data_IF_668613395617
#
_entry.id   IF_668613395617
#
_cell.length_a   1.000
_cell.length_b   1.000
_cell.length_c   1.000
_cell.angle_alpha   90.00
_cell.angle_beta   90.00
_cell.angle_gamma   90.00
#
_symmetry.space_group_name_H-M   'P 1'
#
loop_
_entity.id
_entity.type
_entity.pdbx_description
1 polymer ?
#
# COMPACT_ATOMS: atom_id res chain seq x y z
N UNK A 1 28.24 -43.74 20.16
CA UNK A 1 26.37 -44.22 19.77
C UNK A 1 25.49 -42.93 19.92
N UNK A 2 24.77 -42.81 18.67
CA UNK A 2 23.58 -41.77 18.77
C UNK A 2 22.74 -41.25 19.59
N UNK A 3 22.50 -40.25 20.04
CA UNK A 3 21.78 -39.16 19.20
C UNK A 3 21.93 -37.68 19.57
N UNK A 4 21.53 -36.92 18.85
CA UNK A 4 21.48 -35.67 18.71
C UNK A 4 19.92 -35.38 19.46
N UNK A 5 20.00 -34.29 20.33
CA UNK A 5 18.50 -33.40 20.69
C UNK A 5 18.73 -32.25 20.26
N UNK A 6 17.70 -32.61 19.29
CA UNK A 6 17.18 -31.49 18.13
C UNK A 6 15.88 -30.63 18.71
N UNK A 7 15.71 -29.34 19.71
CA UNK A 7 15.61 -28.29 19.92
C UNK A 7 14.83 -27.81 19.13
N UNK A 8 14.74 -27.66 18.30
CA UNK A 8 14.32 -26.68 16.82
C UNK A 8 12.63 -26.21 17.13
N UNK A 9 12.86 -25.32 17.99
CA UNK A 9 11.25 -24.66 18.41
C UNK A 9 11.31 -23.32 18.38
N UNK A 10 11.14 -22.93 16.94
CA UNK A 10 10.64 -21.59 16.27
C UNK A 10 9.27 -21.61 17.01
N UNK A 11 8.94 -21.77 18.35
CA UNK A 11 7.55 -21.05 18.72
C UNK A 11 6.68 -19.74 18.29
N UNK A 12 6.52 -20.34 17.24
CA UNK A 12 5.32 -19.04 16.51
C UNK A 12 4.31 -18.60 17.74
N UNK A 13 4.67 -17.90 18.48
CA UNK A 13 3.84 -17.02 20.02
C UNK A 13 2.80 -16.42 19.05
N UNK A 14 1.70 -16.30 18.78
CA UNK A 14 0.71 -15.86 18.96
C UNK A 14 0.69 -14.68 20.24
N UNK A 15 1.04 -13.11 19.61
CA UNK A 15 0.68 -12.73 20.72
C UNK A 15 -0.15 -12.28 21.49
N UNK A 16 -0.39 -12.06 22.98
CA UNK A 16 -1.19 -11.96 23.61
C UNK A 16 -2.37 -10.89 22.96
N UNK A 17 -4.02 -11.78 23.01
CA UNK A 17 -4.86 -10.95 22.33
C UNK A 17 -5.17 -9.15 22.26
N UNK A 18 -5.08 -8.93 23.97
CA UNK A 18 -4.51 -7.55 24.19
C UNK A 18 -3.98 -6.36 23.22
N UNK A 19 -2.78 -7.12 22.82
CA UNK A 19 -1.60 -6.46 21.93
C UNK A 19 -2.72 -6.85 20.77
N UNK A 20 -2.65 -7.52 19.99
CA UNK A 20 -3.37 -7.57 18.82
C UNK A 20 -5.03 -6.63 18.76
N UNK A 21 -5.72 -6.80 19.58
CA UNK A 21 -6.96 -5.44 19.60
C UNK A 21 -6.02 -4.37 19.15
N UNK A 22 -5.10 -3.68 20.13
CA UNK A 22 -4.69 -2.62 20.69
C UNK A 22 -3.50 -1.99 18.67
N UNK A 23 -3.17 -2.83 18.17
CA UNK A 23 -2.35 -2.87 17.21
C UNK A 23 -4.11 -2.92 15.84
N UNK A 24 -4.81 -3.37 15.99
CA UNK A 24 -5.72 -3.49 15.14
C UNK A 24 -6.83 -2.50 15.17
N UNK A 25 -6.73 -1.64 16.37
CA UNK A 25 -7.24 -0.42 16.53
C UNK A 25 -6.39 1.06 15.88
N UNK A 26 -5.28 1.08 16.35
CA UNK A 26 -4.27 1.69 16.21
C UNK A 26 -4.05 1.64 14.55
N UNK A 27 -4.32 0.39 13.95
CA UNK A 27 -3.76 0.43 12.17
C UNK A 27 -5.20 0.90 11.46
N UNK A 28 -6.46 0.51 11.98
CA UNK A 28 -8.14 1.21 11.54
C UNK A 28 -7.83 2.49 11.68
N UNK A 29 -6.95 3.21 12.66
CA UNK A 29 -7.13 4.96 12.83
C UNK A 29 -6.29 5.22 12.09
N UNK A 30 -5.09 4.52 11.42
CA UNK A 30 -4.01 5.12 10.23
C UNK A 30 -4.57 5.98 9.40
N UNK A 31 -4.17 7.14 8.94
CA UNK A 31 -4.43 8.15 8.13
C UNK A 31 -3.59 7.72 6.91
N UNK A 32 -4.45 7.45 5.85
CA UNK A 32 -4.10 6.76 4.30
C UNK A 32 -4.18 7.81 3.65
N UNK A 33 -3.11 7.87 2.80
CA UNK A 33 -3.72 9.02 1.22
C UNK A 33 -3.96 7.98 0.10
N UNK A 34 -4.55 7.88 -0.92
CA UNK A 34 -5.60 7.05 -1.73
C UNK A 34 -4.96 8.41 -3.36
N UNK A 35 -4.19 7.50 -3.94
CA UNK A 35 -4.39 8.56 -5.16
C UNK A 35 -4.18 8.18 -6.47
N UNK A 36 -5.43 8.46 -7.00
CA UNK A 36 -5.79 7.56 -8.02
C UNK A 36 -5.01 7.81 -9.13
N UNK A 37 -4.54 6.42 -9.77
CA UNK A 37 -3.63 6.52 -10.83
C UNK A 37 -3.92 6.93 -12.34
N UNK A 38 -5.02 6.81 -12.51
CA UNK A 38 -6.04 7.11 -13.70
C UNK A 38 -6.24 8.32 -13.69
N UNK A 39 -6.62 9.21 -12.91
CA UNK A 39 -6.94 11.01 -13.13
C UNK A 39 -6.45 11.87 -12.14
N UNK A 40 -5.57 11.08 -10.86
CA UNK A 40 -4.87 11.53 -9.97
C UNK A 40 -5.73 12.69 -8.98
N UNK A 41 -6.69 12.29 -8.61
CA UNK A 41 -7.68 12.32 -7.59
C UNK A 41 -6.93 11.85 -6.35
N UNK A 42 -6.80 12.82 -5.23
CA UNK A 42 -6.43 12.35 -3.99
C UNK A 42 -7.19 12.66 -2.79
N UNK A 43 -7.44 11.56 -1.91
CA UNK A 43 -7.91 11.61 -0.96
C UNK A 43 -7.33 11.08 0.21
N UNK A 44 -8.28 11.42 1.31
CA UNK A 44 -7.56 10.84 2.83
C UNK A 44 -8.35 9.80 3.36
N UNK A 45 -8.13 8.83 3.89
CA UNK A 45 -8.92 7.47 4.34
C UNK A 45 -8.07 6.96 5.76
N UNK A 46 -8.98 6.22 6.23
CA UNK A 46 -8.57 5.06 7.41
C UNK A 46 -8.80 3.62 6.98
N UNK A 47 -7.92 2.64 7.20
CA UNK A 47 -8.79 1.20 7.07
C UNK A 47 -10.22 1.11 7.68
N UNK A 48 -10.49 1.13 8.84
CA UNK A 48 -11.25 1.41 9.07
C UNK A 48 -12.72 2.19 8.60
N UNK A 49 -12.76 2.72 7.69
CA UNK A 49 -13.61 3.65 7.16
C UNK A 49 -13.56 3.58 5.53
N UNK A 50 -12.57 2.84 4.66
CA UNK A 50 -12.58 2.70 3.47
C UNK A 50 -13.60 2.06 3.09
N UNK A 51 -14.40 0.92 3.37
CA UNK A 51 -15.28 -0.05 3.16
C UNK A 51 -16.60 1.08 3.15
N UNK A 52 -16.61 2.04 4.01
CA UNK A 52 -17.79 2.75 4.03
C UNK A 52 -17.91 3.72 3.20
N UNK A 53 -16.88 4.20 3.25
CA UNK A 53 -16.32 5.09 1.56
C UNK A 53 -16.39 4.72 0.56
N UNK A 54 -16.82 3.93 -0.27
CA UNK A 54 -16.70 3.55 -1.67
C UNK A 54 -15.33 2.76 -2.05
N UNK A 55 -14.48 1.97 -0.80
CA UNK A 55 -13.67 1.29 -1.64
C UNK A 55 -12.44 2.14 -2.63
N UNK A 56 -11.97 1.21 -3.02
CA UNK A 56 -10.98 1.31 -4.31
C UNK A 56 -11.56 2.16 -4.97
N UNK A 57 -12.70 2.48 -5.18
CA UNK A 57 -12.90 3.23 -6.55
C UNK A 57 -12.93 4.80 -6.30
N UNK A 58 -12.45 5.49 -7.56
CA UNK A 58 -12.20 6.52 -7.28
C UNK A 58 -13.44 7.64 -7.48
N UNK A 59 -13.61 8.33 -6.53
CA UNK A 59 -14.59 9.34 -6.49
C UNK A 59 -15.16 10.34 -7.64
N UNK A 60 -14.27 10.57 -8.47
CA UNK A 60 -13.75 11.61 -9.67
C UNK A 60 -14.17 10.73 -10.72
N UNK A 61 -13.29 9.20 -11.28
CA UNK A 61 -13.65 8.86 -12.84
C UNK A 61 -13.60 7.47 -12.18
N UNK A 62 -14.44 6.97 -10.98
CA UNK A 62 -14.63 5.38 -10.54
C UNK A 62 -13.29 4.48 -10.97
N UNK A 63 -12.42 4.64 -11.28
CA UNK A 63 -11.03 3.80 -11.69
C UNK A 63 -10.64 2.78 -9.85
N UNK A 64 -10.70 1.51 -10.33
CA UNK A 64 -10.10 1.22 -8.85
C UNK A 64 -8.60 1.50 -8.51
N UNK A 65 -7.79 1.70 -9.52
CA UNK A 65 -6.38 2.12 -9.34
C UNK A 65 -5.91 3.14 -8.52
N UNK A 66 -6.09 3.21 -7.12
CA UNK A 66 -5.72 4.22 -6.06
C UNK A 66 -4.67 3.42 -5.17
N UNK A 67 -3.59 4.31 -5.99
CA UNK A 67 -2.02 4.59 -5.05
C UNK A 67 -2.40 4.79 -3.45
N UNK A 68 -1.98 4.03 -2.44
CA UNK A 68 -1.68 4.04 -0.86
C UNK A 68 0.07 4.83 -0.42
N UNK A 69 -0.27 5.98 -0.02
CA UNK A 69 0.54 6.60 0.97
C UNK A 69 0.51 6.83 2.38
N UNK A 70 1.44 6.95 2.89
CA UNK A 70 1.27 7.97 4.13
C UNK A 70 1.27 9.29 4.16
N UNK A 71 0.18 9.65 4.61
CA UNK A 71 -0.03 11.02 4.34
C UNK A 71 0.62 12.48 4.29
N UNK A 72 2.42 11.88 5.20
CA UNK A 72 3.60 12.44 4.97
C UNK A 72 4.15 12.30 4.05
N UNK A 73 4.11 11.97 3.20
CA UNK A 73 4.83 11.85 1.76
C UNK A 73 4.04 12.71 1.08
N UNK A 74 3.93 13.95 0.91
CA UNK A 74 3.33 15.14 0.49
C UNK A 74 3.98 15.45 -0.94
N UNK A 75 4.57 15.46 -0.88
CA UNK A 75 5.96 15.72 -2.39
C UNK A 75 5.39 14.32 -3.34
N UNK A 76 5.29 13.50 -2.94
CA UNK A 76 5.19 11.68 -3.46
C UNK A 76 3.93 11.99 -3.83
N UNK A 77 3.24 12.24 -3.25
CA UNK A 77 1.61 12.35 -3.59
C UNK A 77 1.64 12.91 -4.82
N UNK A 78 1.76 14.50 -4.52
CA UNK A 78 1.53 15.12 -5.45
C UNK A 78 2.25 14.87 -6.84
N UNK A 79 3.69 13.93 -6.96
CA UNK A 79 3.84 13.93 -7.77
C UNK A 79 3.45 12.60 -8.90
N UNK A 80 2.93 11.72 -7.80
CA UNK A 80 2.00 10.80 -8.55
C UNK A 80 0.26 11.28 -8.85
N UNK A 81 0.01 12.19 -8.60
CA UNK A 81 -1.23 12.79 -8.49
C UNK A 81 -1.14 13.80 -10.13
N UNK A 82 -0.18 14.67 -10.03
CA UNK A 82 0.36 15.01 -11.59
C UNK A 82 0.69 14.34 -12.76
N UNK A 83 1.68 12.99 -12.71
CA UNK A 83 1.99 11.98 -13.23
C UNK A 83 0.45 11.93 -14.17
N UNK A 84 -0.30 11.31 -13.06
CA UNK A 84 -2.22 10.44 -13.48
C UNK A 84 -2.56 11.38 -13.84
N UNK A 85 -2.67 12.80 -13.71
CA UNK A 85 -3.18 13.85 -14.46
C UNK A 85 -2.59 14.18 -16.03
N UNK A 86 -1.28 13.98 -16.04
CA UNK A 86 -0.70 14.57 -17.33
C UNK A 86 -0.96 13.09 -18.03
N UNK A 87 -0.71 12.20 -17.78
CA UNK A 87 -1.28 10.99 -18.88
C UNK A 87 -3.02 10.71 -18.88
N UNK A 88 -4.06 11.64 -18.03
CA UNK A 88 -5.24 11.02 -18.25
C UNK A 88 -5.44 12.53 -19.63
N UNK A 89 -4.70 13.52 -19.56
CA UNK A 89 -5.10 14.36 -20.44
C UNK A 89 -4.32 14.17 -21.70
N UNK A 90 -3.50 13.59 -21.93
CA UNK A 90 -2.76 13.13 -22.73
C UNK A 90 -3.49 11.87 -23.89
N UNK A 91 -4.29 11.26 -23.11
CA UNK A 91 -4.94 10.27 -23.79
C UNK A 91 -6.69 11.04 -23.66
N UNK A 92 -7.00 11.83 -23.39
CA UNK A 92 -8.91 12.11 -23.68
C UNK A 92 -8.36 13.61 -24.82
N UNK A 93 -6.71 13.48 -25.25
CA UNK A 93 -6.53 14.29 -26.43
C UNK A 93 -6.82 13.21 -27.68
N UNK A 94 -7.96 13.08 -28.20
CA UNK A 94 -8.05 12.53 -30.34
C UNK A 94 -7.07 13.49 -30.78
N UNK A 95 -6.52 12.69 -30.97
CA UNK A 95 -5.12 13.67 -31.97
C UNK A 95 -5.63 13.42 -33.53
N UNK A 96 -6.08 14.74 -34.00
CA UNK A 96 -6.42 14.82 -35.74
C UNK A 96 -5.34 13.91 -36.24
N UNK A 97 -5.80 13.40 -36.82
CA UNK A 97 -5.18 11.86 -37.88
C UNK A 97 -3.79 13.47 -38.58
N UNK A 98 -2.65 12.73 -38.97
CA UNK A 98 -1.28 13.85 -39.28
C UNK A 98 -1.06 15.09 -38.34
N UNK A 99 -1.21 15.50 -37.22
CA UNK A 99 -0.63 16.09 -36.06
C UNK A 99 0.12 15.45 -34.65
N UNK A 100 1.44 14.81 -34.76
CA UNK A 100 1.85 14.51 -34.19
C UNK A 100 2.44 15.58 -33.09
N UNK A 101 1.28 16.17 -32.01
CA UNK A 101 1.77 17.05 -31.21
C UNK A 101 2.97 16.11 -30.43
N UNK A 102 3.85 17.00 -30.04
CA UNK A 102 4.93 16.11 -28.86
C UNK A 102 4.04 16.15 -27.70
N UNK A 103 4.12 14.65 -27.59
CA UNK A 103 3.54 14.39 -26.49
C UNK A 103 3.84 15.32 -25.33
N UNK A 104 3.42 15.81 -24.05
CA UNK A 104 3.60 16.45 -22.71
C UNK A 104 4.24 15.33 -22.30
N UNK A 105 5.59 15.81 -22.33
CA UNK A 105 6.74 14.97 -21.59
C UNK A 105 6.17 14.68 -19.64
N UNK A 106 6.16 13.63 -19.45
CA UNK A 106 5.36 12.97 -18.17
C UNK A 106 6.39 13.83 -16.95
N UNK A 107 6.05 14.69 -16.12
CA UNK A 107 6.42 14.85 -14.94
C UNK A 107 7.54 14.14 -15.14
N UNK A 108 8.88 14.56 -14.23
CA UNK A 108 9.71 13.85 -14.01
C UNK A 108 9.62 13.00 -12.21
N UNK A 109 9.11 12.01 -12.17
CA UNK A 109 8.80 11.02 -10.94
C UNK A 109 9.83 9.90 -11.18
N UNK A 110 10.36 9.59 -10.14
CA UNK A 110 11.16 8.23 -9.72
C UNK A 110 10.03 7.08 -10.44
N UNK A 111 11.21 6.39 -11.69
CA UNK A 111 10.30 4.97 -11.68
C UNK A 111 10.21 4.03 -10.50
N UNK A 112 10.91 3.33 -9.71
CA UNK A 112 10.28 3.28 -8.07
C UNK A 112 9.25 3.64 -8.07
N UNK A 113 8.79 5.16 -7.92
CA UNK A 113 7.93 5.46 -7.28
C UNK A 113 6.84 5.09 -7.83
N UNK A 114 6.38 5.57 -9.46
CA UNK A 114 5.97 5.02 -10.06
C UNK A 114 5.20 3.24 -9.91
N UNK A 115 6.26 2.31 -9.72
CA UNK A 115 6.18 1.20 -9.73
C UNK A 115 5.62 0.68 -8.31
N UNK A 116 6.04 1.09 -7.65
CA UNK A 116 5.39 1.18 -5.95
C UNK A 116 4.15 1.77 -6.08
N UNK A 117 3.59 2.60 -6.42
CA UNK A 117 2.06 3.21 -6.65
C UNK A 117 0.88 2.38 -7.07
N UNK A 118 1.97 1.69 -8.82
CA UNK A 118 1.03 0.52 -8.83
C UNK A 118 0.26 -0.64 -8.08
N UNK A 119 1.73 -0.84 -7.83
CA UNK A 119 1.74 -1.63 -6.84
C UNK A 119 0.96 -1.97 -5.66
N UNK A 120 0.95 -0.92 -5.07
CA UNK A 120 0.15 -0.80 -3.68
C UNK A 120 -1.39 -0.74 -4.36
N UNK A 121 -2.22 -0.03 -5.44
CA UNK A 121 -3.08 -0.08 -6.31
C UNK A 121 -3.47 -1.10 -6.49
N UNK A 122 -2.92 -2.20 -7.10
CA UNK A 122 -3.70 -3.42 -7.32
C UNK A 122 -3.77 -4.22 -6.14
N UNK A 123 -2.95 -4.40 -4.94
CA UNK A 123 -2.74 -4.92 -3.81
C UNK A 123 -4.78 -4.19 -3.09
N UNK A 124 -4.95 -2.89 -3.15
CA UNK A 124 -5.68 -2.70 -2.83
C UNK A 124 -7.00 -2.82 -3.45
N UNK A 125 -7.32 -3.06 -5.14
CA UNK A 125 -8.23 -3.69 -6.03
C UNK A 125 -8.47 -4.75 -5.69
N UNK A 126 -7.08 -5.74 -5.60
CA UNK A 126 -7.53 -6.84 -4.88
C UNK A 126 -8.16 -7.81 -4.03
N UNK A 127 -7.12 -6.95 -2.55
CA UNK A 127 -7.88 -7.50 -1.20
C UNK A 127 -8.27 -6.08 -0.66
N UNK A 128 -8.76 -5.41 -0.49
CA UNK A 128 -9.79 -4.25 -0.56
C UNK A 128 -9.20 -3.42 1.03
N UNK A 129 -10.03 -3.24 1.91
CA UNK A 129 -9.33 -2.86 3.42
C UNK A 129 -8.00 -3.97 3.70
N UNK A 130 -8.41 -5.15 3.72
CA UNK A 130 -6.89 -5.94 4.11
C UNK A 130 -5.74 -5.22 3.62
N UNK A 131 -5.39 -4.96 2.40
CA UNK A 131 -4.28 -4.28 1.99
C UNK A 131 -3.99 -3.16 3.16
N UNK A 132 -5.03 -2.78 2.95
CA UNK A 132 -4.72 -1.10 4.23
C UNK A 132 -4.26 -1.17 5.09
N UNK A 133 -4.51 -2.50 5.76
CA UNK A 133 -4.22 -2.88 6.95
C UNK A 133 -2.27 -3.14 7.33
N UNK A 134 -2.45 -3.47 6.09
CA UNK A 134 -1.10 -3.98 5.64
C UNK A 134 -0.24 -2.68 5.52
N UNK A 135 -0.40 -2.11 4.76
CA UNK A 135 0.27 -0.38 4.40
C UNK A 135 0.47 0.55 5.34
N UNK A 136 -0.91 0.29 6.12
CA UNK A 136 -0.89 1.09 7.62
C UNK A 136 0.28 0.82 8.67
N UNK A 137 0.95 -0.13 8.23
CA UNK A 137 2.25 -0.66 9.49
C UNK A 137 3.42 0.12 9.15
N UNK A 138 3.63 0.21 10.04
CA UNK A 138 5.33 1.30 9.90
C UNK A 138 6.57 0.66 9.05
N UNK A 139 7.07 0.80 8.15
CA UNK A 139 7.80 -0.03 7.54
C UNK A 139 7.33 -1.00 6.77
N UNK A 140 5.98 -1.00 6.60
CA UNK A 140 5.35 -2.11 5.19
C UNK A 140 4.87 -1.27 4.11
N UNK A 141 6.29 -1.27 2.86
CA UNK A 141 5.72 -0.82 2.07
C UNK A 141 5.65 -1.85 0.95
N UNK A 142 4.91 -1.17 -0.08
CA UNK A 142 4.48 -2.47 -1.43
C UNK A 142 4.38 -3.58 -1.42
N UNK A 143 5.76 -3.38 -1.59
CA UNK A 143 6.92 -5.37 -1.34
C UNK A 143 6.62 -6.26 -0.46
N UNK A 144 6.11 -5.68 0.51
CA UNK A 144 6.58 -6.28 2.24
C UNK A 144 5.13 -6.81 2.09
N UNK A 145 3.91 -5.64 2.12
CA UNK A 145 2.92 -5.68 2.05
C UNK A 145 2.08 -7.13 0.80
N UNK A 146 2.75 -6.98 -0.24
CA UNK A 146 2.47 -8.03 -1.06
C UNK A 146 2.87 -9.35 -1.10
N UNK A 147 3.78 -9.37 0.19
CA UNK A 147 4.47 -10.67 0.74
C UNK A 147 3.26 -11.46 1.49
N UNK A 148 2.71 -10.37 2.66
CA UNK A 148 2.01 -10.60 3.62
C UNK A 148 0.84 -10.64 2.76
N UNK A 149 0.00 -10.47 2.10
CA UNK A 149 -1.26 -10.66 1.37
C UNK A 149 -1.36 -11.68 0.69
N UNK A 150 0.00 -12.23 -0.24
CA UNK A 150 -0.24 -13.72 -0.91
C UNK A 150 -0.25 -14.77 0.14
N UNK A 151 -0.09 -14.78 1.20
CA UNK A 151 0.10 -15.46 2.42
C UNK A 151 -1.46 -15.77 2.90
N UNK A 152 -1.71 -17.27 2.79
CA UNK A 152 -2.53 -17.88 3.63
C UNK A 152 -2.86 -17.78 5.35
N UNK A 153 -3.77 -17.03 5.72
CA UNK A 153 -3.80 -16.89 7.25
C UNK A 153 -5.27 -17.66 7.86
N UNK A 154 -5.55 -18.25 8.76
CA UNK A 154 -6.61 -18.69 9.29
C UNK A 154 -7.70 -17.75 9.98
N UNK A 155 -7.33 -16.61 10.60
CA UNK A 155 -8.02 -15.56 11.11
C UNK A 155 -7.23 -14.42 11.01
N UNK A 156 -7.88 -13.37 11.40
CA UNK A 156 -7.27 -12.10 11.33
C UNK A 156 -5.79 -12.00 12.18
N UNK A 157 -6.18 -12.26 13.45
CA UNK A 157 -5.22 -12.07 14.09
C UNK A 157 -3.78 -12.97 13.88
N UNK A 158 -3.73 -14.00 13.15
CA UNK A 158 -2.52 -14.56 12.36
C UNK A 158 -2.26 -13.47 11.52
N UNK A 159 -2.58 -12.52 10.90
CA UNK A 159 -2.51 -11.67 10.10
C UNK A 159 -2.00 -10.36 10.68
N UNK A 160 -2.33 -10.00 11.44
CA UNK A 160 -1.92 -9.09 12.62
C UNK A 160 -0.51 -9.76 13.11
N UNK A 161 -0.21 -10.74 13.48
CA UNK A 161 0.84 -11.09 13.58
C UNK A 161 1.87 -11.04 12.96
N UNK A 162 1.58 -11.62 11.71
CA UNK A 162 2.96 -11.18 10.88
C UNK A 162 2.80 -9.63 10.38
N UNK A 163 1.72 -8.75 10.69
CA UNK A 163 2.12 -7.30 10.58
C UNK A 163 3.22 -7.13 11.44
N UNK A 164 2.87 -7.44 12.68
CA UNK A 164 3.61 -7.15 13.71
C UNK A 164 5.17 -7.35 14.15
N UNK A 165 5.32 -8.55 13.14
CA UNK A 165 6.70 -9.14 12.76
C UNK A 165 7.36 -8.21 11.48
N UNK A 166 6.55 -7.91 10.41
CA UNK A 166 7.35 -6.90 9.30
C UNK A 166 7.43 -5.66 10.50
N UNK A 167 6.51 -4.80 11.41
CA UNK A 167 7.29 -3.79 11.91
C UNK A 167 8.16 -4.22 12.79
N UNK A 168 8.90 -4.93 13.30
CA UNK A 168 9.45 -5.64 14.21
C UNK A 168 11.35 -5.50 13.10
N UNK A 169 10.69 -6.28 12.57
CA UNK A 169 11.69 -6.20 11.37
C UNK A 169 12.63 -5.24 11.17
N UNK A 170 11.67 -3.92 10.56
CA UNK A 170 11.38 -3.10 9.98
C UNK A 170 12.19 -1.96 10.97
N UNK A 171 11.70 -1.95 12.54
CA UNK A 171 12.47 -1.10 13.42
C UNK A 171 13.69 -1.57 13.39
N UNK A 172 14.19 -3.04 13.89
CA UNK A 172 15.37 -3.55 13.81
C UNK A 172 16.57 -3.45 12.94
N UNK A 173 15.99 -3.50 11.25
CA UNK A 173 16.98 -2.97 10.27
C UNK A 173 17.34 -1.62 9.87
N UNK A 174 16.26 -1.05 10.45
CA UNK A 174 16.18 0.68 9.59
C UNK A 174 17.43 1.64 10.20
N UNK A 175 17.89 1.34 11.16
CA UNK A 175 19.34 1.79 11.79
C UNK A 175 20.29 1.66 10.58
N UNK A 176 20.64 0.47 9.48
CA UNK A 176 21.34 0.11 8.49
C UNK A 176 21.34 0.92 7.16
N UNK A 177 19.94 1.90 7.36
CA UNK A 177 19.55 2.58 6.46
C UNK A 177 19.49 4.03 5.98
N UNK A 178 20.32 5.14 6.97
CA UNK A 178 20.73 6.01 6.42
C UNK A 178 21.76 6.29 5.98
#
# INVERSE_FOLDING_TARGET
>A
MSSPGSDGGSSTEVPPPTLLKAVRERLSAEPLSLVCLRCGFTRTTTPGRYGAEGGSRCRLCRGSLSAVLSPKRTDEIARLSRYAQAKWRAGRSAVPEGRRRRRPRAPPVPENAVRAGYTSAELVAHFGERALYALAARGVGPETARRLLQRLYRNDDEFLTEILRAERHYARTRSFWD
#
